data_IF_154790552474
#
_entry.id   IF_154790552474
#
_cell.length_a   1.000
_cell.length_b   1.000
_cell.length_c   1.000
_cell.angle_alpha   90.00
_cell.angle_beta   90.00
_cell.angle_gamma   90.00
#
_symmetry.space_group_name_H-M   'P 1'
#
loop_
_entity.id
_entity.type
_entity.pdbx_description
1 polymer ?
#
# COMPACT_ATOMS: atom_id res chain seq x y z
N UNK A 1 5.17 -4.84 31.93
CA UNK A 1 4.38 -3.94 31.08
C UNK A 1 4.37 -2.53 30.33
N UNK A 2 5.53 -1.78 31.43
CA UNK A 2 5.52 -0.56 30.68
C UNK A 2 6.42 -0.47 29.28
N UNK A 3 7.62 -1.91 29.35
CA UNK A 3 8.23 -1.45 28.38
C UNK A 3 7.48 -2.37 26.85
N UNK A 4 6.65 -3.02 27.16
CA UNK A 4 5.97 -3.06 26.01
C UNK A 4 4.94 -2.41 25.29
N UNK A 5 4.54 -1.05 26.83
CA UNK A 5 3.66 0.09 25.88
C UNK A 5 4.65 0.87 24.97
N UNK A 6 5.82 1.04 25.55
CA UNK A 6 6.56 2.14 24.52
C UNK A 6 6.96 1.46 23.79
N UNK A 7 7.56 0.15 23.15
CA UNK A 7 7.61 -0.59 21.77
C UNK A 7 6.32 -0.30 21.19
N UNK A 8 5.19 -0.59 21.97
CA UNK A 8 3.98 -0.93 20.63
C UNK A 8 3.80 0.59 20.22
N UNK A 9 3.74 1.92 21.25
CA UNK A 9 3.70 3.05 20.41
C UNK A 9 4.89 3.32 20.13
N UNK A 10 5.70 2.81 19.93
CA UNK A 10 7.00 3.57 19.10
C UNK A 10 6.43 2.70 17.42
N UNK A 11 5.96 1.50 17.68
CA UNK A 11 5.62 0.71 16.19
C UNK A 11 4.34 1.00 15.14
N UNK A 12 3.73 1.24 15.98
CA UNK A 12 2.56 2.42 15.82
C UNK A 12 2.86 3.51 14.88
N UNK A 13 3.77 4.02 15.69
CA UNK A 13 4.11 5.50 14.90
C UNK A 13 4.72 5.47 13.54
N UNK A 14 5.51 4.52 13.66
CA UNK A 14 6.39 4.06 12.60
C UNK A 14 5.61 3.41 11.50
N UNK A 15 4.41 2.90 11.65
CA UNK A 15 3.67 2.32 11.10
C UNK A 15 2.89 3.51 10.51
N UNK A 16 2.44 4.57 11.16
CA UNK A 16 1.59 5.68 10.47
C UNK A 16 2.86 6.22 9.48
N UNK A 17 3.73 6.74 10.27
CA UNK A 17 4.42 7.46 8.91
C UNK A 17 5.02 6.67 7.62
N UNK A 18 5.06 5.47 7.70
CA UNK A 18 5.33 4.08 6.56
C UNK A 18 4.22 4.23 5.93
N UNK A 19 2.76 4.49 6.32
CA UNK A 19 1.56 4.61 5.44
C UNK A 19 1.38 5.56 5.12
N UNK A 20 1.47 7.03 5.52
CA UNK A 20 1.75 8.17 5.16
C UNK A 20 2.84 8.27 3.98
N UNK A 21 4.22 7.84 3.79
CA UNK A 21 4.96 7.77 2.98
C UNK A 21 4.50 6.80 1.84
N UNK A 22 3.78 5.82 2.11
CA UNK A 22 3.23 4.59 1.31
C UNK A 22 2.15 5.40 -0.16
N UNK A 23 0.95 6.17 0.84
CA UNK A 23 0.16 6.42 0.05
C UNK A 23 0.58 7.81 -0.63
N UNK A 24 1.70 8.62 -0.20
CA UNK A 24 2.30 10.23 -1.22
C UNK A 24 2.98 9.21 -2.23
N UNK A 25 3.48 8.31 -2.09
CA UNK A 25 4.35 7.89 -3.58
C UNK A 25 3.56 6.90 -4.49
N UNK A 26 2.33 6.21 -4.04
CA UNK A 26 1.01 6.01 -4.75
C UNK A 26 0.60 7.37 -5.68
N UNK A 27 0.07 8.27 -4.56
CA UNK A 27 -0.44 9.15 -4.92
C UNK A 27 0.49 9.97 -6.79
N UNK A 28 1.84 10.26 -6.43
CA UNK A 28 2.85 11.02 -7.95
C UNK A 28 3.15 9.24 -8.79
N UNK A 29 2.74 8.26 -8.33
CA UNK A 29 2.89 7.36 -9.27
C UNK A 29 1.25 7.26 -10.21
N UNK A 30 0.15 7.66 -9.41
CA UNK A 30 -0.91 7.40 -10.36
C UNK A 30 -0.89 9.05 -11.49
N UNK A 31 -0.65 10.25 -10.61
CA UNK A 31 -0.11 11.42 -11.16
C UNK A 31 0.39 10.88 -12.94
N UNK A 32 1.48 10.26 -12.66
CA UNK A 32 2.48 10.70 -13.35
C UNK A 32 2.34 9.18 -14.06
N UNK A 33 1.11 8.08 -14.23
CA UNK A 33 0.49 7.30 -14.95
C UNK A 33 -0.72 7.97 -15.77
N UNK A 34 -0.99 9.14 -15.30
CA UNK A 34 -2.05 9.84 -16.02
C UNK A 34 -1.60 10.81 -16.75
N UNK A 35 -0.66 11.22 -16.86
CA UNK A 35 0.26 12.19 -17.94
C UNK A 35 0.43 10.93 -18.83
N UNK A 36 1.10 10.64 -18.44
CA UNK A 36 1.59 8.80 -19.10
C UNK A 36 0.40 8.67 -20.26
N UNK A 37 -0.60 8.18 -19.71
CA UNK A 37 -1.75 7.54 -20.38
C UNK A 37 -2.77 8.66 -21.09
N UNK A 38 -2.90 10.17 -20.94
CA UNK A 38 -3.05 10.65 -21.47
C UNK A 38 -2.52 11.62 -23.31
N UNK A 39 -0.93 11.38 -22.71
CA UNK A 39 -0.17 11.83 -23.79
C UNK A 39 -0.17 10.14 -24.95
N UNK A 40 -0.03 8.98 -23.93
CA UNK A 40 -0.38 8.18 -25.32
C UNK A 40 -2.11 7.57 -25.89
N UNK A 41 -2.86 8.22 -25.46
CA UNK A 41 -4.27 8.05 -25.66
C UNK A 41 -4.49 9.79 -26.94
N UNK A 42 -3.23 10.58 -26.86
CA UNK A 42 -3.82 12.22 -27.65
C UNK A 42 -2.27 11.82 -28.29
N UNK A 43 -1.64 10.51 -28.69
CA UNK A 43 -0.36 10.61 -29.13
C UNK A 43 -0.55 11.23 -31.04
N UNK A 44 -1.13 10.84 -31.37
CA UNK A 44 -1.32 11.49 -33.03
C UNK A 44 -1.52 13.26 -32.51
N UNK A 45 -1.87 13.70 -31.70
CA UNK A 45 -2.13 15.00 -31.09
C UNK A 45 -0.88 15.63 -31.14
N UNK A 46 -0.17 14.76 -29.90
CA UNK A 46 0.98 15.29 -29.65
C UNK A 46 2.40 15.25 -30.65
N UNK A 47 2.02 14.43 -31.53
CA UNK A 47 3.24 14.46 -32.41
C UNK A 47 3.02 15.20 -33.80
N UNK A 48 1.43 15.99 -34.33
CA UNK A 48 1.40 16.81 -34.73
C UNK A 48 1.51 18.39 -34.39
N UNK A 49 1.43 18.55 -33.19
CA UNK A 49 1.64 19.85 -32.49
C UNK A 49 3.38 19.76 -31.96
N UNK A 50 4.00 18.72 -31.99
CA UNK A 50 5.61 18.11 -31.38
C UNK A 50 5.52 18.52 -30.25
N UNK A 51 5.10 18.60 -29.45
CA UNK A 51 4.96 18.66 -28.00
C UNK A 51 5.36 17.46 -27.13
N UNK A 52 6.00 16.69 -27.59
CA UNK A 52 6.66 15.58 -26.81
C UNK A 52 7.66 15.14 -26.09
N UNK A 53 8.59 16.67 -26.55
CA UNK A 53 9.64 17.27 -25.36
C UNK A 53 8.77 17.79 -24.28
N UNK A 54 7.47 18.20 -24.02
CA UNK A 54 6.86 19.33 -23.27
C UNK A 54 5.96 17.88 -22.23
N UNK A 55 5.61 16.91 -22.99
CA UNK A 55 4.71 16.24 -22.29
C UNK A 55 6.06 15.29 -21.40
N UNK A 56 7.12 14.62 -21.66
CA UNK A 56 8.32 14.37 -21.40
C UNK A 56 8.65 15.09 -20.14
N UNK A 57 9.01 16.25 -20.58
CA UNK A 57 9.46 16.78 -19.06
C UNK A 57 8.13 16.95 -17.98
N UNK A 58 7.19 16.76 -18.24
CA UNK A 58 6.07 17.13 -17.59
C UNK A 58 5.81 15.54 -16.33
N UNK A 59 6.01 14.38 -17.18
CA UNK A 59 6.22 13.26 -16.84
C UNK A 59 7.33 13.02 -16.08
N UNK A 60 8.67 13.73 -16.03
CA UNK A 60 10.44 13.79 -15.20
C UNK A 60 9.97 14.34 -13.94
N UNK A 61 9.08 15.75 -14.04
CA UNK A 61 8.98 16.28 -12.79
C UNK A 61 7.99 15.94 -11.98
N UNK A 62 7.16 14.58 -11.90
CA UNK A 62 6.52 13.84 -11.09
C UNK A 62 7.54 12.80 -10.91
N UNK A 63 8.31 11.81 -11.64
CA UNK A 63 8.88 11.38 -11.35
C UNK A 63 10.39 11.55 -10.50
N UNK A 64 10.49 13.29 -10.57
CA UNK A 64 11.88 13.76 -10.04
C UNK A 64 10.82 13.64 -8.13
N UNK A 65 9.54 14.18 -8.03
CA UNK A 65 9.35 14.36 -7.03
C UNK A 65 8.93 12.65 -6.07
N UNK A 66 8.67 11.75 -6.78
CA UNK A 66 8.53 10.11 -6.69
C UNK A 66 10.00 10.27 -5.87
N UNK A 67 10.95 10.30 -6.70
CA UNK A 67 12.33 10.05 -6.22
C UNK A 67 12.87 10.86 -4.87
N UNK A 68 12.49 11.85 -4.58
CA UNK A 68 13.06 12.59 -3.47
C UNK A 68 12.03 11.90 -1.98
N UNK A 69 10.42 11.59 -2.23
CA UNK A 69 10.02 11.54 -1.37
C UNK A 69 10.02 9.68 -0.58
N UNK A 70 10.67 9.19 -1.99
CA UNK A 70 10.57 7.72 -1.73
C UNK A 70 12.46 7.52 -1.04
N UNK A 71 13.48 8.33 -1.85
CA UNK A 71 14.64 8.43 -1.15
C UNK A 71 14.60 8.67 0.41
N UNK A 72 13.69 9.60 0.60
CA UNK A 72 13.65 10.30 2.07
C UNK A 72 13.02 9.19 2.82
N UNK A 73 11.86 8.30 2.48
CA UNK A 73 11.44 7.22 2.78
C UNK A 73 12.23 6.24 2.94
N UNK A 74 12.95 5.66 2.02
CA UNK A 74 14.18 4.64 2.31
C UNK A 74 15.34 4.55 2.97
N UNK A 75 15.92 5.91 3.06
CA UNK A 75 16.85 6.75 4.23
C UNK A 75 16.43 6.12 5.34
N UNK A 76 15.34 6.96 6.01
CA UNK A 76 14.02 6.68 6.88
C UNK A 76 13.84 5.14 7.22
N UNK A 77 13.69 4.37 6.44
CA UNK A 77 13.58 2.95 6.79
C UNK A 77 14.90 2.26 7.04
N UNK A 78 15.52 3.07 5.99
CA UNK A 78 16.94 2.21 6.64
C UNK A 78 17.80 2.91 7.76
N UNK A 79 17.27 3.94 8.36
CA UNK A 79 18.06 4.40 9.67
C UNK A 79 17.06 2.91 10.66
N UNK A 80 16.18 3.01 10.28
CA UNK A 80 15.48 2.23 11.26
C UNK A 80 15.53 0.87 11.64
N UNK A 81 15.73 0.34 10.11
CA UNK A 81 15.94 -1.53 10.23
C UNK A 81 17.56 -1.41 10.77
N UNK A 82 18.61 -0.83 10.30
CA UNK A 82 19.86 -0.57 11.18
C UNK A 82 19.73 -0.85 12.53
N UNK A 83 19.22 0.16 13.25
CA UNK A 83 18.80 0.43 14.54
C UNK A 83 17.99 -0.82 15.34
N UNK A 84 16.98 -1.39 14.57
CA UNK A 84 16.24 -2.79 15.01
C UNK A 84 17.33 -3.97 15.42
N UNK A 85 18.18 -4.03 13.81
CA UNK A 85 18.76 -4.91 13.66
C UNK A 85 20.39 -5.50 14.84
N UNK A 86 20.51 -3.96 14.77
CA UNK A 86 21.87 -3.84 16.10
C UNK A 86 20.83 -3.78 17.38
N UNK A 87 20.08 -3.77 17.76
CA UNK A 87 19.51 -3.76 18.84
C UNK A 87 19.12 -5.49 19.44
N UNK A 88 18.78 -6.22 17.77
CA UNK A 88 18.54 -7.68 17.77
C UNK A 88 19.37 -8.29 18.00
N UNK A 89 21.03 -8.28 17.56
CA UNK A 89 22.13 -8.60 17.78
C UNK A 89 22.77 -8.52 18.87
N UNK A 90 22.55 -6.84 19.33
CA UNK A 90 23.34 -7.02 21.00
C UNK A 90 22.38 -7.88 21.58
N UNK A 91 21.23 -7.44 21.47
CA UNK A 91 20.46 -8.60 22.65
C UNK A 91 20.32 -9.88 22.68
N UNK A 92 21.26 -10.37 21.74
CA UNK A 92 21.54 -12.02 21.64
C UNK A 92 22.78 -11.80 21.91
N UNK A 93 23.62 -11.19 22.00
CA UNK A 93 24.88 -11.35 22.44
C UNK A 93 25.05 -11.46 23.82
N UNK A 94 24.14 -10.42 24.55
CA UNK A 94 23.83 -10.11 25.87
C UNK A 94 23.35 -11.52 26.70
N UNK A 95 22.19 -11.70 25.76
CA UNK A 95 21.49 -13.00 26.54
C UNK A 95 23.26 -14.79 26.34
N UNK A 96 23.32 -14.56 25.57
CA UNK A 96 24.64 -15.86 25.15
C UNK A 96 25.73 -15.14 26.73
N UNK A 97 25.86 -13.92 26.60
CA UNK A 97 26.94 -13.74 27.84
C UNK A 97 26.31 -13.77 29.15
N UNK A 98 25.50 -13.89 29.44
CA UNK A 98 24.40 -13.86 31.05
C UNK A 98 24.32 -15.44 31.06
N UNK A 99 24.12 -16.26 29.45
CA UNK A 99 24.16 -17.55 29.80
C UNK A 99 24.47 -18.20 29.73
N UNK A 100 26.10 -17.71 29.49
CA UNK A 100 27.33 -18.62 29.74
C UNK A 100 27.74 -18.44 30.98
N UNK A 101 27.55 -17.13 31.90
CA UNK A 101 28.08 -16.62 33.05
C UNK A 101 27.62 -18.02 34.09
N UNK A 102 25.77 -18.26 33.60
CA UNK A 102 24.99 -18.98 34.30
C UNK A 102 25.31 -20.47 34.54
N UNK A 103 25.97 -21.14 33.46
CA UNK A 103 26.43 -22.21 33.31
C UNK A 103 27.70 -22.29 34.39
N UNK A 104 28.74 -21.51 34.59
CA UNK A 104 30.07 -21.15 35.15
C UNK A 104 29.47 -21.50 36.58
N UNK A 105 28.28 -20.63 36.88
CA UNK A 105 27.39 -21.29 38.16
C UNK A 105 26.75 -22.35 38.40
N UNK A 106 26.85 -23.35 37.57
CA UNK A 106 26.45 -24.98 37.60
C UNK A 106 25.01 -24.63 37.73
N UNK A 107 24.26 -23.78 38.12
CA UNK A 107 22.28 -23.77 37.69
C UNK A 107 22.48 -24.48 36.34
N UNK A 108 23.05 -24.61 35.19
CA UNK A 108 22.61 -24.73 34.14
C UNK A 108 23.25 -25.76 33.42
N UNK A 109 23.09 -26.49 32.57
CA UNK A 109 23.95 -27.37 31.47
C UNK A 109 23.78 -26.82 30.18
N UNK A 110 24.87 -26.71 29.38
CA UNK A 110 25.26 -26.26 28.20
C UNK A 110 24.06 -26.41 27.01
N UNK A 111 24.02 -27.99 27.25
CA UNK A 111 23.04 -28.46 26.26
C UNK A 111 21.65 -27.91 26.56
N UNK A 112 21.02 -27.90 27.86
CA UNK A 112 19.77 -26.81 28.18
C UNK A 112 19.80 -25.16 27.46
N UNK A 113 20.97 -24.75 27.70
CA UNK A 113 20.95 -23.09 27.16
C UNK A 113 20.60 -23.21 25.53
N UNK A 114 21.34 -24.43 24.56
CA UNK A 114 21.65 -24.26 23.48
C UNK A 114 19.90 -24.55 22.99
N UNK A 115 19.37 -25.29 23.71
CA UNK A 115 17.88 -25.83 23.25
C UNK A 115 17.63 -24.90 23.45
N UNK A 116 17.05 -24.05 24.81
CA UNK A 116 16.32 -22.91 24.80
C UNK A 116 16.78 -21.91 23.42
N UNK A 117 17.87 -21.50 23.14
CA UNK A 117 17.59 -20.49 22.33
C UNK A 117 17.23 -20.93 20.67
N UNK A 118 17.34 -21.72 20.24
CA UNK A 118 16.99 -22.68 19.15
C UNK A 118 15.97 -22.66 19.17
N UNK A 119 15.10 -23.03 20.23
CA UNK A 119 13.35 -23.07 20.17
C UNK A 119 13.37 -21.42 20.49
N UNK A 120 13.50 -20.48 21.39
CA UNK A 120 13.40 -19.07 21.26
C UNK A 120 13.42 -18.11 19.70
N UNK A 121 14.88 -18.63 19.11
CA UNK A 121 14.79 -18.34 17.80
C UNK A 121 13.95 -19.16 16.65
N UNK A 122 13.16 -20.25 16.63
CA UNK A 122 12.32 -20.55 15.92
C UNK A 122 10.54 -19.98 16.31
N UNK A 123 10.57 -19.68 17.50
CA UNK A 123 9.42 -18.95 17.99
C UNK A 123 9.48 -17.48 17.63
N UNK A 124 10.44 -16.96 17.25
CA UNK A 124 10.79 -15.14 17.14
C UNK A 124 10.20 -15.50 15.68
N UNK A 125 11.09 -16.88 14.87
CA UNK A 125 10.66 -16.97 13.45
C UNK A 125 9.23 -17.10 13.24
N UNK A 126 8.56 -17.78 13.58
CA UNK A 126 7.55 -18.27 13.65
C UNK A 126 6.19 -17.54 13.85
N UNK A 127 6.66 -16.52 15.29
CA UNK A 127 5.41 -15.30 15.33
C UNK A 127 5.71 -14.22 14.00
N UNK A 128 6.56 -13.97 13.73
CA UNK A 128 7.47 -13.10 12.35
C UNK A 128 6.41 -14.05 11.28
N UNK A 129 6.67 -14.68 10.62
CA UNK A 129 5.39 -15.86 9.93
C UNK A 129 4.12 -15.57 9.51
N UNK A 130 3.60 -15.60 11.10
CA UNK A 130 1.86 -15.48 11.63
C UNK A 130 2.10 -14.47 11.27
N UNK A 131 2.71 -12.78 11.86
CA UNK A 131 2.37 -11.41 11.56
C UNK A 131 2.25 -11.41 10.16
N UNK A 132 3.26 -11.54 9.65
CA UNK A 132 2.89 -11.44 7.61
C UNK A 132 2.06 -11.90 7.26
N UNK A 133 1.61 -13.59 7.37
CA UNK A 133 0.98 -13.92 6.72
C UNK A 133 -0.75 -13.42 7.32
N UNK A 134 -0.88 -13.23 8.45
CA UNK A 134 -2.14 -12.12 9.20
C UNK A 134 -2.44 -10.69 8.36
N UNK A 135 -1.05 -9.79 7.89
CA UNK A 135 -1.25 -8.91 6.98
C UNK A 135 -1.95 -9.14 5.64
N UNK A 136 -0.73 -10.16 4.87
CA UNK A 136 -1.60 -10.42 4.01
C UNK A 136 -2.92 -11.00 3.42
N UNK A 137 -3.30 -11.90 4.45
CA UNK A 137 -4.38 -12.24 4.65
C UNK A 137 -5.37 -10.88 4.71
N UNK A 138 -5.76 -10.07 5.99
CA UNK A 138 -5.88 -8.89 5.63
C UNK A 138 -6.10 -7.85 4.36
N UNK A 139 -5.13 -8.14 3.84
CA UNK A 139 -5.16 -7.30 2.42
C UNK A 139 -6.17 -7.90 1.84
N UNK A 140 -5.74 -9.30 1.03
CA UNK A 140 -6.80 -9.99 0.98
C UNK A 140 -7.91 -9.89 0.82
N UNK A 141 -8.79 -9.70 2.15
CA UNK A 141 -9.86 -9.72 2.34
C UNK A 141 -10.38 -8.06 1.89
N UNK A 142 -9.92 -7.47 2.74
CA UNK A 142 -10.13 -6.18 1.69
C UNK A 142 -9.60 -4.87 0.43
N UNK A 143 -9.27 -6.27 -0.76
CA UNK A 143 -9.32 -6.88 -2.12
C UNK A 143 -10.71 -7.30 -2.48
N UNK A 144 -11.04 -8.25 -1.69
CA UNK A 144 -12.12 -8.72 -1.88
C UNK A 144 -13.54 -8.11 -1.83
N UNK A 145 -13.43 -7.30 -0.67
CA UNK A 145 -14.68 -6.47 -0.20
C UNK A 145 -14.51 -5.43 -1.81
N UNK A 146 -13.64 -4.76 -2.33
CA UNK A 146 -13.85 -3.91 -3.12
C UNK A 146 -15.09 -4.57 -4.57
N UNK A 147 -14.70 -5.88 -4.85
CA UNK A 147 -14.29 -6.79 -5.83
C UNK A 147 -16.47 -7.26 -5.33
N UNK A 148 -16.41 -7.33 -4.54
CA UNK A 148 -17.77 -7.43 -3.75
C UNK A 148 -18.73 -6.43 -4.47
N UNK A 149 -17.88 -5.81 -3.77
CA UNK A 149 -19.25 -4.31 -3.96
C UNK A 149 -19.37 -3.77 -5.28
N UNK A 150 -18.41 -4.53 -6.29
CA UNK A 150 -18.64 -4.01 -7.72
C UNK A 150 -19.41 -5.27 -8.27
N UNK A 151 -19.72 -6.42 -7.89
CA UNK A 151 -20.76 -7.47 -8.12
C UNK A 151 -22.12 -6.74 -7.76
N UNK A 152 -22.22 -6.47 -6.38
CA UNK A 152 -23.35 -5.83 -5.72
C UNK A 152 -23.93 -4.61 -6.55
N UNK A 153 -23.31 -4.01 -6.82
CA UNK A 153 -23.65 -2.69 -7.95
C UNK A 153 -24.68 -3.06 -8.40
N UNK A 154 -26.19 -2.90 -8.24
CA UNK A 154 -27.21 -2.89 -9.25
C UNK A 154 -27.22 -2.47 -10.46
N UNK A 155 -27.49 -2.91 -11.26
CA UNK A 155 -26.93 -2.16 -12.86
C UNK A 155 -28.44 -0.83 -12.54
N UNK A 156 -27.73 -0.19 -13.17
CA UNK A 156 -28.42 1.61 -13.54
C UNK A 156 -29.74 0.85 -14.00
N UNK A 157 -31.13 1.65 -13.11
CA UNK A 157 -32.50 1.76 -13.18
C UNK A 157 -33.06 1.94 -14.81
N UNK A 158 -32.23 2.67 -15.61
CA UNK A 158 -32.01 3.27 -16.75
C UNK A 158 -32.07 1.61 -18.07
N UNK A 159 -31.18 1.13 -17.19
CA UNK A 159 -31.19 -0.14 -18.68
C UNK A 159 -31.82 -1.22 -18.30
N UNK A 160 -32.52 -1.66 -16.43
CA UNK A 160 -32.98 -3.20 -16.46
C UNK A 160 -34.30 -2.58 -16.82
N UNK A 161 -35.38 -1.87 -17.26
CA UNK A 161 -36.44 -1.13 -16.83
C UNK A 161 -36.84 -2.03 -18.57
N UNK A 162 -37.61 -2.86 -18.69
CA UNK A 162 -38.60 -3.10 -19.59
C UNK A 162 -39.25 -2.08 -20.44
N UNK A 163 -38.53 -1.07 -20.62
CA UNK A 163 -39.32 -0.40 -22.01
C UNK A 163 -39.99 -0.87 -22.62
N UNK A 164 -40.76 -0.20 -23.44
CA UNK A 164 -41.76 -0.38 -24.07
C UNK A 164 -41.70 -0.65 -26.03
N UNK A 165 -41.78 -2.00 -26.14
CA UNK A 165 -41.16 -2.58 -27.06
C UNK A 165 -42.03 -2.08 -28.66
N UNK A 166 -42.62 -0.69 -29.23
CA UNK A 166 -43.24 -0.93 -29.97
C UNK A 166 -43.05 -1.28 -31.41
N UNK A 167 -44.16 -2.10 -32.19
CA UNK A 167 -44.94 -2.65 -32.60
C UNK A 167 -44.02 -2.02 -34.10
N UNK A 168 -44.34 -0.77 -34.35
CA UNK A 168 -44.07 -0.03 -35.21
C UNK A 168 -43.81 1.47 -35.02
N UNK A 169 -42.08 2.06 -35.71
CA UNK A 169 -41.91 3.14 -34.77
C UNK A 169 -42.32 4.40 -36.26
N UNK A 170 -43.17 5.48 -35.97
CA UNK A 170 -43.02 6.16 -36.49
C UNK A 170 -42.03 7.38 -37.01
N UNK A 171 -40.95 7.73 -35.90
CA UNK A 171 -39.89 8.39 -36.05
C UNK A 171 -39.84 9.67 -35.53
N UNK A 172 -41.11 9.76 -35.39
CA UNK A 172 -41.36 11.53 -34.41
C UNK A 172 -40.92 11.75 -32.82
N UNK A 173 -40.04 12.37 -32.78
CA UNK A 173 -39.08 12.82 -31.37
C UNK A 173 -39.67 14.60 -31.09
N UNK A 174 -40.16 14.50 -30.40
CA UNK A 174 -40.10 15.94 -29.44
C UNK A 174 -39.61 15.88 -28.14
N UNK A 175 -39.21 17.14 -27.98
CA UNK A 175 -38.17 17.74 -26.72
C UNK A 175 -39.62 18.33 -26.26
N UNK A 176 -40.17 18.54 -24.60
CA UNK A 176 -40.78 19.12 -24.27
C UNK A 176 -39.93 19.46 -22.56
N UNK A 177 -39.69 20.41 -22.60
CA UNK A 177 -38.99 21.34 -21.49
C UNK A 177 -38.22 20.67 -20.36
N UNK A 178 -37.38 20.03 -21.70
CA UNK A 178 -36.02 19.43 -20.70
C UNK A 178 -34.75 19.71 -20.38
N UNK A 179 -34.65 20.05 -19.68
CA UNK A 179 -33.18 20.99 -18.86
C UNK A 179 -32.31 20.03 -18.19
N UNK A 180 -31.05 19.80 -18.72
CA UNK A 180 -30.30 18.80 -18.78
C UNK A 180 -28.78 19.59 -17.88
N UNK A 181 -28.08 18.78 -17.37
CA UNK A 181 -26.83 19.26 -16.85
C UNK A 181 -26.30 18.19 -16.69
N UNK A 182 -24.81 18.06 -16.97
CA UNK A 182 -23.51 16.85 -16.70
C UNK A 182 -23.30 16.77 -15.00
N UNK A 183 -23.64 15.87 -14.68
CA UNK A 183 -22.91 15.60 -13.16
C UNK A 183 -21.17 15.91 -12.79
N UNK A 184 -20.88 16.01 -13.92
CA UNK A 184 -19.16 16.52 -14.00
C UNK A 184 -19.10 18.06 -14.56
N UNK A 185 -19.90 18.60 -14.74
CA UNK A 185 -20.35 20.14 -14.69
C UNK A 185 -21.72 21.06 -14.56
N UNK A 186 -21.97 20.99 -13.61
CA UNK A 186 -23.12 21.74 -13.14
C UNK A 186 -23.18 23.07 -13.58
N UNK A 187 -23.89 23.46 -14.60
CA UNK A 187 -24.47 24.64 -14.98
C UNK A 187 -25.71 25.31 -13.51
#
# INVERSE_FOLDING_TARGET
MLTCGTLSTIMLVHGRYQKKASKFAQEFTASANNVAQEAISLVRTVRVYGTEKQEFKRYAKWLDKLYDVSFRQTMAYGGWSLSLNYLYHSTQVVAVLIGGIAIMNGKFTAEQLTKFTLYAEWLILSTWWIGDNWSSLMQSVGASEKVFRLMDLLPSRQLTSKGLRLQKLEGRIQYADVEFSYPSRPS
#
